data_IF_591285081409
#
_entry.id   IF_591285081409
#
_cell.length_a   1.000
_cell.length_b   1.000
_cell.length_c   1.000
_cell.angle_alpha   90.00
_cell.angle_beta   90.00
_cell.angle_gamma   90.00
#
_symmetry.space_group_name_H-M   'P 1'
#
loop_
_entity.id
_entity.type
_entity.pdbx_description
1 polymer ?
#
# COMPACT_ATOMS: atom_id res chain seq x y z
N UNK A 1 40.10 -17.88 2.51
CA UNK A 1 39.61 -17.72 1.12
C UNK A 1 39.32 -16.48 0.61
N UNK A 2 39.60 -15.90 -0.78
CA UNK A 2 39.39 -15.06 -1.28
C UNK A 2 37.81 -14.96 -1.27
N UNK A 3 37.51 -14.00 -0.88
CA UNK A 3 36.00 -13.51 -0.87
C UNK A 3 35.45 -13.42 -2.56
N UNK A 4 34.54 -13.78 -2.63
CA UNK A 4 34.13 -13.50 -4.07
C UNK A 4 32.97 -12.24 -4.29
N UNK A 5 33.42 -11.17 -4.98
CA UNK A 5 32.80 -9.84 -5.14
C UNK A 5 32.10 -10.02 -6.25
N UNK A 6 30.45 -9.43 -6.05
CA UNK A 6 29.54 -9.44 -7.14
C UNK A 6 29.93 -8.12 -7.85
N UNK A 7 30.17 -7.96 -9.16
CA UNK A 7 30.68 -6.96 -9.94
C UNK A 7 29.29 -6.52 -10.44
N UNK A 8 28.65 -7.26 -10.63
CA UNK A 8 27.62 -6.62 -11.18
C UNK A 8 25.98 -5.78 -10.84
N UNK A 9 25.76 -5.18 -10.18
CA UNK A 9 23.91 -4.87 -9.73
C UNK A 9 23.37 -4.73 -10.93
N UNK A 10 22.12 -5.05 -11.04
CA UNK A 10 21.25 -4.87 -12.23
C UNK A 10 19.89 -4.54 -10.92
N UNK A 11 19.78 -3.27 -11.24
CA UNK A 11 18.65 -2.67 -11.21
C UNK A 11 17.73 -2.49 -12.37
N UNK A 12 16.10 -3.29 -12.08
CA UNK A 12 15.24 -3.16 -13.13
C UNK A 12 14.21 -2.31 -12.58
N UNK A 13 14.46 -1.33 -11.67
CA UNK A 13 13.10 -0.22 -11.52
C UNK A 13 13.59 0.90 -11.76
N UNK A 14 12.96 1.82 -13.00
CA UNK A 14 13.41 2.51 -14.22
C UNK A 14 13.08 4.20 -12.94
N UNK A 15 13.55 4.80 -13.18
CA UNK A 15 13.67 6.04 -12.88
C UNK A 15 12.23 7.19 -12.85
N UNK A 16 11.55 6.77 -14.04
CA UNK A 16 10.47 7.15 -14.09
C UNK A 16 9.24 6.93 -13.56
N UNK A 17 9.52 5.42 -12.84
CA UNK A 17 8.56 4.66 -11.87
C UNK A 17 8.28 5.82 -10.55
N UNK A 18 9.45 6.09 -10.32
CA UNK A 18 9.78 6.62 -9.00
C UNK A 18 8.47 7.80 -8.96
N UNK A 19 7.74 7.81 -7.73
CA UNK A 19 7.01 9.35 -7.38
C UNK A 19 7.07 10.40 -6.37
N UNK A 20 8.55 10.42 -5.94
CA UNK A 20 8.98 11.57 -5.53
C UNK A 20 8.64 12.96 -5.64
N UNK A 21 8.04 13.67 -4.89
CA UNK A 21 7.39 15.08 -4.62
C UNK A 21 8.41 16.38 -4.60
N UNK A 22 9.20 15.90 -4.10
CA UNK A 22 9.94 17.13 -3.48
C UNK A 22 11.56 17.06 -3.67
N UNK A 23 11.96 16.76 -4.90
CA UNK A 23 13.68 16.62 -5.29
C UNK A 23 13.78 15.79 -6.43
N UNK A 24 14.78 15.55 -6.86
CA UNK A 24 15.37 14.79 -7.82
C UNK A 24 15.42 13.10 -7.58
N UNK A 25 15.62 12.07 -8.37
CA UNK A 25 15.99 10.66 -8.02
C UNK A 25 17.36 10.62 -7.36
N UNK A 26 18.48 11.34 -8.22
CA UNK A 26 19.87 11.35 -7.67
C UNK A 26 20.01 12.03 -6.41
N UNK A 27 19.28 13.02 -5.78
CA UNK A 27 19.11 13.73 -4.74
C UNK A 27 18.83 13.04 -3.60
N UNK A 28 17.82 12.14 -4.11
CA UNK A 28 16.99 10.90 -3.07
C UNK A 28 18.10 9.80 -2.80
N UNK A 29 18.45 9.07 -3.90
CA UNK A 29 20.05 8.61 -3.96
C UNK A 29 21.01 8.83 -2.61
N UNK A 30 21.51 10.79 -2.81
CA UNK A 30 22.51 10.86 -1.80
C UNK A 30 22.33 11.17 -0.76
N UNK A 31 20.76 10.80 -0.69
CA UNK A 31 20.11 10.71 1.13
C UNK A 31 20.53 9.16 1.17
N UNK A 32 20.39 8.57 0.85
CA UNK A 32 20.23 7.32 1.09
C UNK A 32 21.38 6.49 0.67
N UNK A 33 22.40 7.41 0.14
CA UNK A 33 24.24 6.87 0.83
C UNK A 33 24.66 7.37 2.19
N UNK A 34 24.00 8.53 2.73
CA UNK A 34 24.46 9.60 3.90
C UNK A 34 24.75 8.13 4.74
N UNK A 35 25.33 8.82 6.03
CA UNK A 35 25.82 7.43 7.53
C UNK A 35 24.43 8.05 8.23
N UNK A 36 23.91 8.81 8.11
CA UNK A 36 22.18 9.13 8.83
C UNK A 36 21.18 8.44 7.98
N UNK A 37 20.92 7.01 8.39
CA UNK A 37 19.36 7.02 7.67
C UNK A 37 18.62 7.42 7.56
N UNK A 38 18.08 8.40 9.22
CA UNK A 38 16.99 9.58 9.19
C UNK A 38 16.51 10.28 7.86
N UNK A 39 18.33 10.56 7.22
CA UNK A 39 18.14 11.40 5.94
C UNK A 39 16.98 11.36 5.05
N UNK A 40 16.64 9.74 4.78
CA UNK A 40 15.64 9.27 3.89
C UNK A 40 14.21 9.35 4.12
N UNK A 41 13.88 10.09 5.46
CA UNK A 41 12.52 10.55 6.01
C UNK A 41 12.51 11.84 4.56
N UNK A 42 13.62 12.59 4.59
CA UNK A 42 12.69 13.70 3.64
C UNK A 42 12.37 13.51 2.24
N UNK A 43 12.83 12.52 2.14
CA UNK A 43 11.77 11.92 0.65
C UNK A 43 10.40 11.83 0.84
N UNK A 44 9.89 13.10 0.37
CA UNK A 44 8.03 12.83 -0.18
C UNK A 44 7.89 12.10 -1.04
N UNK A 45 6.97 11.41 -0.91
CA UNK A 45 6.56 10.62 -1.89
C UNK A 45 6.24 9.09 -1.98
N UNK A 46 6.42 8.45 -3.42
CA UNK A 46 6.41 6.94 -3.18
C UNK A 46 7.73 6.54 -4.10
N UNK A 47 8.37 5.78 -3.35
CA UNK A 47 9.95 5.40 -3.96
C UNK A 47 10.20 3.96 -3.65
N UNK A 48 11.20 3.52 -4.35
CA UNK A 48 11.81 1.99 -4.17
C UNK A 48 13.52 2.59 -4.99
N UNK A 49 14.19 2.78 -4.26
CA UNK A 49 15.62 3.22 -4.33
C UNK A 49 16.75 2.49 -4.26
N UNK A 50 17.60 2.34 -5.11
CA UNK A 50 18.96 1.71 -5.26
C UNK A 50 20.13 2.70 -5.47
N UNK A 51 20.85 2.60 -4.49
CA UNK A 51 22.20 3.56 -4.49
C UNK A 51 23.41 2.65 -4.15
N UNK A 52 24.80 2.30 -5.02
CA UNK A 52 25.56 1.79 -4.85
C UNK A 52 26.96 2.86 -4.59
N UNK A 53 27.51 2.26 -3.45
CA UNK A 53 28.88 3.10 -3.50
C UNK A 53 30.36 2.23 -3.23
N UNK A 54 31.33 1.71 -3.72
CA UNK A 54 31.81 1.17 -4.19
C UNK A 54 31.07 -0.94 -4.09
N UNK A 55 32.08 -1.17 -3.42
CA UNK A 55 31.18 -2.56 -2.73
C UNK A 55 29.91 -2.49 -1.62
N UNK A 56 29.66 -1.34 -1.57
CA UNK A 56 28.15 -1.56 -0.67
C UNK A 56 26.60 -0.76 -1.86
N UNK A 57 25.49 -1.64 -1.78
CA UNK A 57 24.43 -1.33 -2.22
C UNK A 57 23.66 -1.04 -0.99
N UNK A 58 22.61 0.15 -1.19
CA UNK A 58 21.78 -0.01 0.19
C UNK A 58 20.32 0.71 -0.42
N UNK A 59 19.75 -0.15 -0.13
CA UNK A 59 18.58 -0.13 -0.57
C UNK A 59 17.02 0.50 0.25
N UNK A 60 16.55 0.85 -0.23
CA UNK A 60 15.34 2.21 0.74
C UNK A 60 13.85 1.94 -0.12
N UNK A 61 12.46 1.60 0.59
CA UNK A 61 11.33 1.81 -0.09
C UNK A 61 10.63 2.78 0.70
N UNK A 62 9.51 3.34 0.18
CA UNK A 62 7.93 4.06 0.78
C UNK A 62 7.16 2.93 1.03
N UNK A 63 6.31 2.66 2.05
CA UNK A 63 5.45 2.16 2.60
C UNK A 63 4.83 0.93 1.50
N UNK A 64 4.26 1.72 0.71
CA UNK A 64 3.29 1.69 -0.86
C UNK A 64 4.03 0.47 -1.78
N UNK A 65 5.03 1.10 -1.62
CA UNK A 65 5.98 0.31 -2.79
C UNK A 65 6.82 -0.80 -2.70
N UNK A 66 6.64 -1.93 -3.56
CA UNK A 66 7.88 -3.05 -3.95
C UNK A 66 8.97 -2.54 -3.60
N UNK A 67 9.95 -3.54 -3.00
CA UNK A 67 11.64 -3.52 -3.56
C UNK A 67 12.35 -4.89 -2.78
N UNK A 68 12.46 -5.71 -4.24
CA UNK A 68 12.80 -7.06 -4.27
C UNK A 68 14.55 -7.23 -4.17
N UNK A 69 15.06 -8.19 -3.93
CA UNK A 69 16.25 -8.69 -4.38
C UNK A 69 16.72 -10.01 -4.57
N UNK A 70 17.56 -10.05 -5.48
CA UNK A 70 18.19 -12.01 -5.47
C UNK A 70 19.29 -11.06 -5.32
N UNK A 71 20.29 -12.71 -5.11
CA UNK A 71 21.71 -12.69 -5.00
C UNK A 71 21.76 -13.87 -5.74
N UNK A 72 22.47 -13.95 -7.38
CA UNK A 72 22.43 -15.26 -7.91
C UNK A 72 24.43 -15.22 -7.48
N UNK A 73 24.72 -16.49 -7.29
CA UNK A 73 26.16 -16.71 -6.46
C UNK A 73 26.65 -17.69 -7.46
N UNK A 74 26.65 -17.94 -8.54
CA UNK A 74 27.40 -18.73 -9.27
C UNK A 74 29.01 -18.33 -9.23
N UNK A 75 29.75 -19.14 -9.25
CA UNK A 75 31.22 -19.13 -9.36
C UNK A 75 32.01 -17.82 -10.77
N UNK A 76 30.81 -17.63 -11.93
CA UNK A 76 31.60 -17.90 -12.98
C UNK A 76 30.57 -16.05 -13.40
N UNK A 77 29.78 -15.31 -12.00
CA UNK A 77 29.70 -14.29 -12.52
C UNK A 77 28.08 -14.10 -11.23
N UNK A 78 28.51 -13.78 -9.93
CA UNK A 78 27.66 -13.23 -9.22
C UNK A 78 27.37 -11.94 -9.11
N UNK A 79 25.79 -12.06 -9.21
CA UNK A 79 25.15 -10.69 -9.36
C UNK A 79 24.19 -10.51 -8.36
N UNK A 80 23.98 -9.05 -7.87
CA UNK A 80 22.62 -8.39 -7.64
C UNK A 80 21.41 -8.20 -8.31
N UNK A 81 20.24 -8.74 -8.45
CA UNK A 81 18.94 -8.39 -9.32
C UNK A 81 18.37 -7.80 -8.35
N UNK A 82 17.52 -6.42 -8.54
CA UNK A 82 16.84 -5.81 -7.63
C UNK A 82 16.05 -5.11 -8.57
N UNK A 83 14.45 -5.62 -8.15
CA UNK A 83 13.28 -5.17 -8.91
C UNK A 83 11.89 -4.81 -8.37
N UNK A 84 11.17 -4.67 -8.30
CA UNK A 84 9.59 -4.63 -7.80
C UNK A 84 8.78 -6.00 -7.66
N UNK A 85 9.23 -6.77 -8.47
CA UNK A 85 8.32 -8.06 -9.03
C UNK A 85 9.50 -9.18 -9.09
N UNK A 86 9.31 -10.13 -8.86
CA UNK A 86 9.77 -11.79 -8.62
C UNK A 86 9.45 -12.21 -10.17
N UNK A 87 8.32 -11.69 -10.81
CA UNK A 87 8.99 -12.33 -12.24
C UNK A 87 10.01 -11.88 -12.99
N UNK A 88 9.98 -10.28 -12.41
CA UNK A 88 11.05 -9.35 -13.51
C UNK A 88 12.44 -10.14 -12.79
N UNK A 89 12.67 -10.56 -11.88
CA UNK A 89 13.91 -11.27 -10.94
C UNK A 89 14.24 -12.62 -12.04
N UNK A 90 13.02 -13.09 -11.70
CA UNK A 90 13.22 -14.48 -13.07
C UNK A 90 13.57 -13.59 -14.26
N UNK A 91 13.14 -13.55 -14.91
CA UNK A 91 12.96 -13.07 -16.39
C UNK A 91 15.08 -12.32 -16.49
N UNK A 92 15.26 -11.63 -15.82
CA UNK A 92 16.64 -11.21 -15.81
C UNK A 92 17.31 -12.01 -15.46
N UNK A 93 17.53 -13.52 -14.61
CA UNK A 93 18.36 -14.42 -14.11
C UNK A 93 18.40 -14.88 -15.13
N UNK A 94 17.38 -15.35 -15.88
CA UNK A 94 16.95 -16.36 -17.28
C UNK A 94 17.75 -15.69 -18.57
N UNK A 95 17.84 -14.47 -19.10
CA UNK A 95 18.34 -13.23 -19.91
C UNK A 95 19.69 -13.72 -19.48
N UNK A 96 20.43 -13.88 -18.36
CA UNK A 96 21.73 -13.50 -17.88
C UNK A 96 22.24 -15.05 -17.56
N UNK A 97 21.70 -16.12 -18.05
CA UNK A 97 22.19 -17.13 -18.18
C UNK A 97 22.30 -17.81 -16.70
N UNK A 98 21.24 -17.29 -15.47
CA UNK A 98 21.29 -17.55 -14.18
C UNK A 98 19.86 -18.57 -13.75
N UNK A 99 19.36 -18.67 -14.42
CA UNK A 99 17.74 -19.40 -14.48
C UNK A 99 17.70 -20.34 -13.72
N UNK A 100 19.25 -21.20 -13.75
CA UNK A 100 18.96 -22.84 -12.92
C UNK A 100 19.18 -22.12 -11.79
N UNK A 101 19.46 -21.18 -11.15
CA UNK A 101 19.29 -20.46 -9.37
C UNK A 101 18.31 -19.96 -8.97
N UNK A 102 17.03 -19.56 -9.89
CA UNK A 102 16.24 -18.88 -9.59
C UNK A 102 15.22 -19.59 -8.92
N UNK A 103 14.34 -19.17 -7.53
CA UNK A 103 13.26 -19.88 -6.75
C UNK A 103 12.46 -18.65 -6.32
N UNK A 104 11.38 -18.73 -5.82
CA UNK A 104 11.02 -17.38 -5.47
C UNK A 104 11.11 -16.88 -4.17
N UNK A 105 11.44 -18.36 -3.52
CA UNK A 105 11.48 -18.55 -1.97
C UNK A 105 12.70 -17.66 -1.36
N UNK A 106 13.62 -17.59 -2.64
CA UNK A 106 15.03 -17.05 -2.71
C UNK A 106 15.08 -15.21 -3.14
N UNK A 107 13.87 -14.67 -3.37
CA UNK A 107 13.60 -13.58 -3.33
C UNK A 107 13.88 -12.53 -2.11
N UNK A 108 13.94 -11.57 -1.87
CA UNK A 108 14.03 -11.29 -0.43
C UNK A 108 13.70 -9.95 -0.48
N UNK A 109 12.62 -9.63 0.18
CA UNK A 109 12.17 -8.15 0.03
C UNK A 109 12.88 -7.22 1.25
N UNK A 110 13.05 -6.26 0.37
CA UNK A 110 13.43 -4.48 2.11
C UNK A 110 12.48 -4.35 2.32
N UNK A 111 12.71 -4.01 3.94
CA UNK A 111 11.82 -4.18 4.78
C UNK A 111 11.63 -2.73 4.83
N UNK A 112 10.32 -2.27 5.05
CA UNK A 112 9.40 -0.83 4.47
C UNK A 112 10.22 -0.11 5.69
N UNK A 113 10.43 1.24 5.47
CA UNK A 113 11.29 2.03 6.60
C UNK A 113 12.86 1.99 7.02
N UNK A 114 13.18 0.65 6.72
CA UNK A 114 14.15 0.60 6.71
C UNK A 114 15.51 0.95 5.59
N UNK A 115 16.52 1.48 5.68
CA UNK A 115 17.85 1.50 4.80
C UNK A 115 18.58 -0.21 4.88
N UNK A 116 18.40 -0.66 4.06
CA UNK A 116 19.41 -2.48 4.08
C UNK A 116 20.42 -2.06 3.08
N UNK A 117 21.34 -2.45 3.96
CA UNK A 117 22.39 -2.53 3.47
C UNK A 117 23.36 -3.80 3.14
N UNK A 118 23.71 -3.91 2.09
CA UNK A 118 24.65 -5.29 1.35
C UNK A 118 25.32 -5.25 1.37
N UNK A 119 26.58 -5.94 1.83
CA UNK A 119 27.94 -5.87 0.79
C UNK A 119 27.78 -6.90 0.05
N UNK A 120 28.50 -6.24 -1.35
CA UNK A 120 28.66 -6.90 -2.40
C UNK A 120 29.78 -8.13 -2.63
N UNK A 121 29.60 -8.97 -1.72
CA UNK A 121 30.44 -10.24 -1.40
C UNK A 121 29.20 -11.69 -1.65
N UNK A 122 29.61 -12.32 -2.38
CA UNK A 122 29.09 -13.44 -3.06
C UNK A 122 29.14 -14.82 -2.02
N UNK A 123 30.20 -15.03 -1.28
CA UNK A 123 30.92 -16.16 -0.26
C UNK A 123 31.13 -15.70 0.25
N UNK A 124 31.19 -15.49 1.79
CA UNK A 124 29.22 -16.16 2.34
C UNK A 124 28.72 -15.11 2.29
N UNK A 125 27.15 -15.74 2.01
CA UNK A 125 26.29 -14.94 1.99
C UNK A 125 26.67 -13.69 2.84
N UNK A 126 26.23 -12.50 2.28
CA UNK A 126 25.94 -10.96 3.36
C UNK A 126 25.08 -11.09 4.07
N UNK A 127 24.86 -11.01 5.81
CA UNK A 127 24.14 -10.94 6.51
C UNK A 127 23.48 -9.20 5.64
N UNK A 128 22.36 -8.99 5.67
CA UNK A 128 22.02 -7.47 5.06
C UNK A 128 21.70 -6.97 6.76
N UNK A 129 22.10 -5.53 6.66
CA UNK A 129 22.02 -4.36 8.03
C UNK A 129 21.23 -3.94 7.68
N UNK A 130 19.88 -3.66 8.65
CA UNK A 130 19.20 -2.86 8.27
C UNK A 130 19.11 -2.04 9.24
N UNK A 131 18.47 -0.85 8.69
CA UNK A 131 18.67 0.60 9.91
C UNK A 131 17.59 1.45 9.19
N UNK A 132 16.89 1.35 10.51
CA UNK A 132 15.48 2.29 10.72
C UNK A 132 15.74 3.92 10.55
N UNK A 133 14.86 4.17 9.68
CA UNK A 133 15.12 5.83 9.44
C UNK A 133 13.70 6.35 9.84
N UNK A 134 12.95 5.98 10.27
CA UNK A 134 11.24 6.20 10.48
C UNK A 134 10.69 5.17 12.21
N UNK A 135 11.10 6.09 12.89
CA UNK A 135 10.26 5.28 14.29
C UNK A 135 10.08 6.55 14.87
N UNK A 136 8.58 6.84 14.61
CA UNK A 136 7.86 8.15 15.43
C UNK A 136 7.32 7.62 16.95
N UNK A 137 7.64 8.77 17.71
CA UNK A 137 7.45 9.16 19.06
C UNK A 137 5.77 8.84 19.13
N UNK A 138 5.64 7.69 20.34
CA UNK A 138 4.30 7.34 20.21
C UNK A 138 3.56 8.11 21.54
N UNK A 139 2.01 7.56 21.17
CA UNK A 139 1.66 7.81 22.62
C UNK A 139 1.53 9.35 23.18
N UNK A 140 2.15 10.53 22.54
CA UNK A 140 2.51 11.62 22.91
C UNK A 140 1.11 12.59 22.68
N UNK A 141 0.23 12.22 22.00
CA UNK A 141 -1.26 12.90 21.97
C UNK A 141 -1.78 13.29 23.35
N UNK A 142 -2.32 14.27 23.98
CA UNK A 142 -3.41 14.05 24.67
C UNK A 142 -4.75 13.49 24.53
N UNK A 143 -5.71 12.69 25.33
CA UNK A 143 -6.55 12.07 24.98
C UNK A 143 -7.99 12.59 24.87
N UNK A 144 -7.80 13.96 23.62
CA UNK A 144 -8.74 14.67 23.36
C UNK A 144 -8.76 14.21 21.51
N UNK A 145 -10.03 13.64 21.58
CA UNK A 145 -10.50 13.31 20.10
C UNK A 145 -11.00 14.46 19.45
N UNK A 146 -10.93 15.39 19.68
CA UNK A 146 -10.64 16.92 18.85
C UNK A 146 -9.38 16.99 18.72
N UNK A 147 -8.44 17.16 19.31
CA UNK A 147 -7.03 17.48 19.34
C UNK A 147 -6.51 16.37 18.54
N UNK A 148 -7.07 14.86 18.68
CA UNK A 148 -6.17 13.62 18.01
C UNK A 148 -7.05 13.53 16.58
N UNK A 149 -8.20 13.88 16.58
CA UNK A 149 -9.06 14.02 15.12
C UNK A 149 -8.50 15.33 14.62
N UNK A 150 -8.69 16.61 14.44
CA UNK A 150 -7.59 17.47 13.79
C UNK A 150 -5.90 17.42 13.66
N UNK A 151 -5.50 16.89 14.46
CA UNK A 151 -4.06 16.28 14.11
C UNK A 151 -3.67 15.21 13.00
N UNK A 152 -4.32 14.25 13.20
CA UNK A 152 -4.62 13.26 12.18
C UNK A 152 -5.05 13.80 11.06
N UNK A 153 -6.41 14.21 10.62
CA UNK A 153 -6.74 14.80 9.18
C UNK A 153 -5.86 15.97 8.60
N UNK A 154 -5.45 17.13 9.61
CA UNK A 154 -3.96 17.47 8.72
C UNK A 154 -3.17 17.33 8.39
N UNK A 155 -2.38 15.93 8.77
CA UNK A 155 -1.62 15.21 8.51
C UNK A 155 -2.21 14.70 7.01
N UNK A 156 -3.11 14.18 7.19
CA UNK A 156 -3.77 13.41 5.82
C UNK A 156 -3.98 14.53 4.43
N UNK A 157 -4.12 15.89 4.90
CA UNK A 157 -4.59 16.75 4.19
C UNK A 157 -2.88 16.95 3.63
N UNK A 158 -2.35 17.55 4.37
CA UNK A 158 -1.11 17.79 3.69
C UNK A 158 -0.19 16.63 2.91
N UNK A 159 -0.89 15.61 2.93
CA UNK A 159 0.02 14.40 2.09
C UNK A 159 -0.95 14.74 0.80
N UNK A 160 -2.38 15.25 0.90
CA UNK A 160 -2.97 15.24 -0.35
C UNK A 160 -2.46 16.53 -1.20
N UNK A 161 -2.70 17.51 -0.25
CA UNK A 161 -1.72 19.01 -0.84
C UNK A 161 -0.54 18.71 -1.26
N UNK A 162 0.28 18.33 -0.93
CA UNK A 162 1.50 17.83 -1.61
C UNK A 162 1.31 16.91 -3.43
N UNK A 163 0.74 16.18 -2.95
CA UNK A 163 0.34 15.46 -4.09
C UNK A 163 -0.80 15.91 -5.38
N UNK A 164 -1.37 16.60 -4.71
CA UNK A 164 -2.30 17.48 -5.74
C UNK A 164 -1.41 18.21 -6.55
N UNK A 165 0.01 19.13 -5.80
CA UNK A 165 0.48 20.20 -6.01
C UNK A 165 1.39 19.63 -7.23
N UNK A 166 2.12 18.29 -6.86
CA UNK A 166 2.83 17.48 -8.03
C UNK A 166 1.93 17.26 -9.68
N UNK A 167 0.66 17.53 -9.39
CA UNK A 167 -0.23 17.34 -10.80
C UNK A 167 -0.61 18.03 -11.41
N UNK A 168 -0.76 18.25 -12.64
CA UNK A 168 -1.21 19.12 -13.88
C UNK A 168 -2.29 19.02 -13.42
N UNK A 169 -2.76 20.84 -12.97
CA UNK A 169 -4.33 21.13 -13.05
C UNK A 169 -5.41 20.43 -14.14
N UNK A 170 -4.75 20.55 -15.34
CA UNK A 170 -5.89 19.86 -16.66
C UNK A 170 -5.99 18.00 -16.17
N UNK A 171 -5.00 17.44 -15.81
CA UNK A 171 -5.35 15.92 -15.14
C UNK A 171 -6.41 15.42 -14.32
N UNK A 172 -6.91 14.65 -14.75
CA UNK A 172 -8.08 14.42 -13.74
C UNK A 172 -7.86 13.43 -12.72
N UNK A 173 -8.28 13.58 -11.68
CA UNK A 173 -8.38 12.62 -10.51
C UNK A 173 -9.49 11.72 -9.83
N UNK A 174 -8.64 10.86 -9.50
CA UNK A 174 -10.11 9.49 -9.09
C UNK A 174 -9.51 9.08 -7.43
N UNK A 175 -11.14 8.56 -6.70
CA UNK A 175 -10.94 7.72 -5.49
C UNK A 175 -11.58 6.62 -6.05
N UNK A 176 -10.86 5.66 -5.54
CA UNK A 176 -11.23 4.27 -5.37
C UNK A 176 -12.35 4.20 -4.21
N UNK A 177 -13.83 4.44 -4.45
CA UNK A 177 -14.69 4.93 -3.50
C UNK A 177 -15.70 3.77 -3.43
N UNK A 178 -15.69 3.21 -1.62
CA UNK A 178 -16.87 2.18 -1.45
C UNK A 178 -17.51 2.77 -0.40
N UNK A 179 -17.66 4.24 -0.25
CA UNK A 179 -18.56 4.36 0.56
C UNK A 179 -18.43 4.71 2.13
N UNK A 180 -17.17 3.97 2.40
CA UNK A 180 -16.29 3.60 3.58
C UNK A 180 -16.00 4.92 4.32
N UNK A 181 -15.28 4.68 5.87
CA UNK A 181 -14.69 5.50 6.24
C UNK A 181 -13.96 6.37 5.81
N UNK A 182 -12.38 5.38 5.30
CA UNK A 182 -11.23 5.88 4.61
C UNK A 182 -11.65 6.20 3.45
N UNK A 183 -12.19 5.93 1.82
CA UNK A 183 -11.79 6.19 1.49
C UNK A 183 -13.06 7.16 0.85
N UNK A 184 -14.28 7.81 1.88
CA UNK A 184 -14.88 8.96 2.26
C UNK A 184 -13.75 10.20 2.75
N UNK A 185 -12.79 9.78 3.69
CA UNK A 185 -12.11 10.70 4.30
C UNK A 185 -10.88 11.24 2.83
N UNK A 186 -10.67 10.29 2.38
CA UNK A 186 -9.67 11.02 1.12
C UNK A 186 -10.68 11.62 0.33
N UNK A 187 -11.84 11.34 -0.42
CA UNK A 187 -12.62 11.89 -0.89
C UNK A 187 -12.91 13.69 -0.21
N UNK A 188 -13.67 13.37 0.54
CA UNK A 188 -13.55 14.80 1.35
C UNK A 188 -12.20 15.70 1.41
N UNK A 189 -11.26 15.04 2.11
CA UNK A 189 -9.67 15.90 1.60
C UNK A 189 -9.66 16.11 0.21
N UNK A 190 -9.60 15.65 -0.72
CA UNK A 190 -9.04 16.04 -1.95
C UNK A 190 -10.08 17.03 -2.45
N UNK A 191 -11.66 16.78 -2.34
CA UNK A 191 -12.38 17.55 -2.62
C UNK A 191 -12.30 19.50 -1.99
N UNK A 192 -11.92 19.51 -0.77
CA UNK A 192 -11.48 20.44 0.17
C UNK A 192 -10.10 21.29 -0.41
N UNK A 193 -9.10 20.14 -0.96
CA UNK A 193 -7.84 20.87 -1.48
C UNK A 193 -7.94 21.44 -2.81
N UNK A 194 -8.88 20.69 -3.74
CA UNK A 194 -9.29 21.50 -4.89
C UNK A 194 -9.60 22.67 -5.14
N UNK A 195 -11.11 22.89 -3.93
CA UNK A 195 -11.40 24.34 -3.59
C UNK A 195 -10.88 25.37 -2.98
N UNK A 196 -9.87 24.46 -2.19
CA UNK A 196 -8.84 25.42 -1.53
C UNK A 196 -7.58 26.54 -2.30
N UNK A 197 -7.61 25.46 -3.36
CA UNK A 197 -6.66 25.93 -4.78
C UNK A 197 -7.67 26.98 -5.66
N UNK A 198 -8.73 26.76 -5.79
CA UNK A 198 -9.56 27.23 -6.70
C UNK A 198 -9.65 26.67 -7.69
N UNK A 199 -9.18 25.37 -7.82
CA UNK A 199 -9.36 24.22 -8.69
C UNK A 199 -10.70 24.00 -8.94
N UNK A 200 -11.90 23.64 -10.50
CA UNK A 200 -13.07 23.02 -10.01
C UNK A 200 -12.91 21.38 -9.51
N UNK A 201 -13.93 21.45 -8.97
CA UNK A 201 -13.83 20.10 -8.55
C UNK A 201 -14.26 19.11 -9.44
N UNK A 202 -15.12 19.42 -10.39
CA UNK A 202 -15.57 18.44 -11.68
C UNK A 202 -13.97 17.85 -12.33
N UNK A 203 -12.47 18.12 -11.87
CA UNK A 203 -11.61 17.22 -12.02
C UNK A 203 -11.79 15.93 -11.07
N UNK A 204 -12.62 15.86 -10.14
CA UNK A 204 -12.06 14.73 -9.14
C UNK A 204 -13.65 13.60 -9.13
N UNK A 205 -13.35 12.38 -9.77
CA UNK A 205 -14.25 11.26 -9.58
C UNK A 205 -14.03 10.59 -8.30
N UNK A 206 -15.35 9.83 -7.78
CA UNK A 206 -15.48 8.78 -7.00
C UNK A 206 -15.91 7.33 -7.72
N UNK A 207 -15.07 6.66 -8.13
CA UNK A 207 -15.26 5.45 -8.74
C UNK A 207 -15.37 3.88 -7.45
N UNK A 208 -16.66 3.53 -7.90
CA UNK A 208 -17.03 2.44 -7.06
C UNK A 208 -17.78 1.27 -8.38
N UNK A 209 -17.39 0.22 -7.70
CA UNK A 209 -17.65 -0.81 -8.16
C UNK A 209 -18.87 -1.59 -8.20
N UNK A 210 -19.54 -1.78 -8.88
CA UNK A 210 -20.93 -2.51 -9.12
C UNK A 210 -20.70 -4.00 -9.80
N UNK A 211 -21.00 -4.93 -9.57
CA UNK A 211 -20.97 -6.43 -9.75
C UNK A 211 -22.02 -7.47 -10.14
N UNK A 212 -22.54 -7.16 -10.96
CA UNK A 212 -23.84 -8.02 -11.58
C UNK A 212 -24.97 -6.44 -11.40
N UNK A 213 -24.51 -5.73 -11.48
CA UNK A 213 -25.14 -4.15 -11.10
C UNK A 213 -25.61 -3.83 -9.86
N UNK A 214 -25.36 -4.45 -8.84
CA UNK A 214 -25.55 -4.27 -7.70
C UNK A 214 -24.19 -4.33 -6.56
N UNK A 215 -24.75 -4.69 -5.05
CA UNK A 215 -23.57 -4.75 -4.23
C UNK A 215 -24.09 -4.00 -3.20
N UNK A 216 -23.87 -3.88 -1.69
CA UNK A 216 -23.95 -2.89 -0.54
C UNK A 216 -22.83 -1.63 -0.59
N UNK A 217 -21.47 -1.95 -1.27
CA UNK A 217 -20.98 -0.67 -1.38
C UNK A 217 -21.14 0.90 -2.23
N UNK A 218 -22.04 -0.07 -3.26
CA UNK A 218 -22.77 0.67 -4.53
C UNK A 218 -23.61 1.62 -3.66
N UNK A 219 -24.82 0.97 -2.51
CA UNK A 219 -25.74 1.68 -1.96
C UNK A 219 -24.98 2.51 -0.75
N UNK A 220 -24.06 2.52 0.13
CA UNK A 220 -23.43 3.11 0.49
C UNK A 220 -22.87 4.21 0.35
N UNK A 221 -22.26 3.90 -0.67
CA UNK A 221 -21.62 5.01 -1.76
C UNK A 221 -22.18 6.05 -2.45
N UNK A 222 -23.80 5.64 -3.13
CA UNK A 222 -24.67 6.59 -3.15
C UNK A 222 -25.34 7.49 -1.67
N UNK A 223 -25.47 6.88 -0.79
CA UNK A 223 -26.05 7.70 0.61
C UNK A 223 -24.76 8.44 0.88
N UNK A 224 -23.91 7.92 0.85
CA UNK A 224 -22.77 9.19 1.39
C UNK A 224 -22.22 10.39 0.41
N UNK A 225 -22.33 10.20 -0.86
CA UNK A 225 -22.39 11.45 -1.86
C UNK A 225 -23.63 12.08 -1.63
N UNK A 226 -24.84 11.40 -1.65
CA UNK A 226 -26.10 11.89 -0.80
C UNK A 226 -26.33 12.80 0.40
N UNK A 227 -25.77 12.56 1.15
CA UNK A 227 -25.76 13.11 2.54
C UNK A 227 -24.73 14.46 2.50
N UNK A 228 -23.68 14.17 1.13
CA UNK A 228 -22.42 15.57 1.48
C UNK A 228 -22.70 16.40 0.09
N UNK A 229 -23.68 16.05 -0.62
CA UNK A 229 -23.93 17.13 -1.61
C UNK A 229 -23.33 16.28 -3.07
N UNK A 230 -22.47 15.39 -3.21
CA UNK A 230 -21.41 14.99 -4.08
C UNK A 230 -21.60 14.38 -5.33
N UNK A 231 -22.91 14.19 -5.50
CA UNK A 231 -23.31 13.17 -6.09
C UNK A 231 -23.11 13.23 -7.90
N UNK A 232 -22.83 14.51 -8.35
CA UNK A 232 -21.92 14.81 -9.31
C UNK A 232 -20.69 14.22 -9.97
N UNK A 233 -19.83 13.57 -8.51
CA UNK A 233 -18.97 13.35 -8.78
C UNK A 233 -18.61 11.97 -8.42
N UNK A 234 -19.99 10.55 -8.88
CA UNK A 234 -20.08 9.21 -8.60
C UNK A 234 -19.74 9.00 -9.93
N UNK A 235 -18.98 7.74 -10.02
CA UNK A 235 -19.25 7.28 -11.46
C UNK A 235 -19.04 5.47 -10.81
N UNK A 236 -19.75 5.24 -11.51
CA UNK A 236 -20.19 3.32 -11.08
C UNK A 236 -19.60 2.94 -12.64
N UNK A 237 -18.84 1.78 -12.39
CA UNK A 237 -17.80 0.50 -13.12
C UNK A 237 -18.77 -0.29 -13.06
N UNK A 238 -19.28 -0.77 -14.00
CA UNK A 238 -20.12 -2.39 -13.70
C UNK A 238 -19.09 -3.48 -14.59
N UNK A 239 -19.79 -4.34 -13.56
CA UNK A 239 -18.32 -5.97 -14.02
C UNK A 239 -19.28 -6.75 -14.00
N UNK A 240 -19.46 -7.74 -14.62
CA UNK A 240 -19.81 -8.71 -14.44
C UNK A 240 -19.08 -10.09 -13.37
N UNK A 241 -19.91 -10.93 -12.50
CA UNK A 241 -19.29 -11.47 -11.96
C UNK A 241 -18.09 -12.71 -12.47
N UNK A 242 -18.20 -13.07 -13.58
CA UNK A 242 -17.73 -13.61 -14.55
C UNK A 242 -16.14 -12.97 -15.37
N UNK A 243 -15.77 -11.69 -14.66
CA UNK A 243 -14.85 -11.01 -14.90
C UNK A 243 -13.81 -11.16 -13.71
N UNK A 244 -13.91 -11.35 -12.63
CA UNK A 244 -13.52 -11.79 -11.58
C UNK A 244 -12.59 -13.34 -11.14
N UNK A 245 -11.34 -12.45 -11.82
CA UNK A 245 -10.08 -13.65 -11.79
C UNK A 245 -9.23 -13.88 -10.37
N UNK A 246 -9.44 -15.41 -9.42
CA UNK A 246 -8.31 -14.79 -8.85
C UNK A 246 -7.08 -15.54 -8.59
N UNK A 247 -6.60 -16.24 -9.63
CA UNK A 247 -5.85 -16.14 -10.22
C UNK A 247 -4.99 -15.20 -10.95
N UNK A 248 -5.49 -14.59 -11.49
CA UNK A 248 -4.94 -13.34 -12.20
C UNK A 248 -4.29 -12.72 -11.23
N UNK A 249 -5.15 -12.22 -10.27
CA UNK A 249 -5.18 -11.58 -8.91
C UNK A 249 -3.60 -12.05 -8.02
N UNK A 250 -3.28 -13.51 -7.95
CA UNK A 250 -2.38 -13.77 -7.65
C UNK A 250 -1.00 -13.47 -8.24
N UNK A 251 -1.08 -13.71 -9.95
CA UNK A 251 0.12 -13.58 -10.21
C UNK A 251 0.09 -12.12 -10.58
N UNK A 252 -0.75 -10.93 -10.36
CA UNK A 252 -0.09 -9.57 -10.21
C UNK A 252 0.28 -9.30 -8.93
N UNK A 253 -0.50 -9.24 -8.01
CA UNK A 253 0.07 -9.36 -6.43
C UNK A 253 1.11 -10.02 -5.99
N UNK A 254 2.17 -11.39 -6.64
CA UNK A 254 2.69 -12.03 -6.05
C UNK A 254 2.54 -12.36 -4.83
N UNK A 255 1.17 -12.50 -4.25
CA UNK A 255 0.92 -12.81 -3.18
C UNK A 255 -0.08 -13.98 -3.16
N UNK A 256 -0.25 -15.20 -2.03
CA UNK A 256 -2.05 -16.21 -2.29
C UNK A 256 -2.48 -16.23 -0.83
N UNK A 257 -2.47 -15.04 0.04
CA UNK A 257 -2.95 -14.89 0.71
C UNK A 257 -4.79 -14.90 0.41
N UNK A 258 -5.85 -15.59 1.22
CA UNK A 258 -6.79 -15.63 0.41
C UNK A 258 -7.44 -13.88 1.04
N UNK A 259 -7.07 -13.27 1.79
CA UNK A 259 -8.02 -11.66 1.78
C UNK A 259 -6.94 -11.07 0.96
N UNK A 260 -6.06 -11.08 0.37
CA UNK A 260 -5.38 -9.96 -0.19
C UNK A 260 -5.65 -10.14 -1.81
N UNK A 261 -5.78 -11.57 -2.15
CA UNK A 261 -5.96 -12.18 -3.44
C UNK A 261 -7.70 -11.77 -3.86
N UNK A 262 -8.53 -11.74 -2.79
CA UNK A 262 -10.22 -11.09 -2.95
C UNK A 262 -10.21 -9.69 -2.72
N UNK A 263 -9.48 -9.05 -2.31
CA UNK A 263 -9.34 -7.48 -2.25
C UNK A 263 -8.38 -6.74 -3.81
N UNK A 264 -7.73 -7.53 -4.16
CA UNK A 264 -6.98 -7.31 -5.64
C UNK A 264 -7.92 -7.93 -6.45
N UNK A 265 -8.55 -8.76 -6.44
CA UNK A 265 -9.47 -9.36 -7.43
C UNK A 265 -10.30 -8.27 -7.93
N UNK A 266 -11.24 -7.83 -6.48
CA UNK A 266 -12.49 -7.03 -7.07
C UNK A 266 -11.30 -5.58 -7.46
N UNK A 267 -10.57 -5.21 -7.03
CA UNK A 267 -9.93 -3.85 -7.58
C UNK A 267 -9.53 -3.97 -8.82
N UNK A 268 -8.93 -5.11 -9.55
CA UNK A 268 -8.54 -5.51 -11.05
C UNK A 268 -10.02 -5.29 -11.56
N UNK A 269 -10.91 -5.61 -10.90
CA UNK A 269 -12.47 -5.48 -11.57
C UNK A 269 -12.36 -4.03 -12.21
N UNK A 270 -12.41 -3.57 -10.96
CA UNK A 270 -12.46 -2.02 -10.92
C UNK A 270 -12.06 -1.13 -11.98
N UNK A 271 -10.46 -1.08 -12.02
CA UNK A 271 -9.17 -0.74 -12.59
C UNK A 271 -9.28 -0.83 -13.81
N UNK A 272 -9.80 -2.00 -14.16
CA UNK A 272 -9.50 -2.47 -15.61
C UNK A 272 -11.08 -1.70 -16.54
N UNK A 273 -11.92 -1.50 -15.41
CA UNK A 273 -13.77 -1.19 -16.07
C UNK A 273 -13.08 0.79 -16.36
N UNK A 274 -12.67 1.21 -15.12
CA UNK A 274 -11.95 2.64 -15.01
C UNK A 274 -10.90 2.66 -16.51
N UNK A 275 -9.76 1.82 -16.86
CA UNK A 275 -9.23 2.06 -18.19
C UNK A 275 -10.23 1.82 -19.33
N UNK A 276 -10.79 0.34 -19.10
CA UNK A 276 -11.71 0.56 -20.44
C UNK A 276 -12.58 2.38 -21.07
N UNK A 277 -13.21 2.97 -19.95
CA UNK A 277 -13.86 3.72 -19.65
C UNK A 277 -13.02 5.10 -20.16
N UNK A 278 -11.61 5.38 -19.20
CA UNK A 278 -11.15 6.24 -19.11
C UNK A 278 -9.81 6.66 -19.58
N UNK A 279 -9.57 6.18 -21.28
CA UNK A 279 -8.35 5.56 -21.83
C UNK A 279 -6.90 6.29 -21.15
N UNK A 280 -7.09 7.37 -21.11
CA UNK A 280 -5.60 8.76 -20.55
C UNK A 280 -5.86 9.03 -19.08
N UNK A 281 -6.98 8.60 -17.85
CA UNK A 281 -6.77 8.46 -16.69
C UNK A 281 -5.53 7.90 -15.87
N UNK A 282 -4.83 8.84 -15.29
CA UNK A 282 -3.74 8.42 -14.79
C UNK A 282 -4.02 8.64 -13.58
N UNK A 283 -4.16 9.09 -12.38
CA UNK A 283 -4.26 9.49 -11.06
C UNK A 283 -5.29 8.73 -10.37
N UNK A 284 -4.92 7.73 -9.43
CA UNK A 284 -6.05 7.14 -8.25
C UNK A 284 -5.80 7.40 -7.41
N UNK A 285 -6.43 7.80 -6.23
CA UNK A 285 -6.37 7.66 -4.59
C UNK A 285 -7.01 6.51 -4.06
N UNK A 286 -6.50 6.11 -3.06
CA UNK A 286 -7.35 5.11 -2.54
C UNK A 286 -7.65 5.37 -0.82
N UNK A 287 -8.12 4.13 0.13
CA UNK A 287 -8.22 4.45 1.68
C UNK A 287 -7.43 3.60 2.48
N UNK A 288 -6.43 2.78 1.56
CA UNK A 288 -5.61 1.96 1.89
C UNK A 288 -4.69 2.44 3.31
N UNK A 289 -4.72 1.75 4.09
CA UNK A 289 -3.61 2.02 5.39
C UNK A 289 -4.62 2.82 6.70
N UNK A 290 -5.76 3.36 6.50
CA UNK A 290 -6.55 3.74 7.25
C UNK A 290 -6.70 2.90 8.30
N UNK A 291 -7.48 1.38 8.23
CA UNK A 291 -7.55 0.47 9.44
C UNK A 291 -6.39 -0.08 10.21
N UNK A 292 -5.12 0.10 9.24
CA UNK A 292 -3.94 0.01 10.32
C UNK A 292 -3.63 1.17 10.77
N UNK A 293 -3.62 1.82 10.25
CA UNK A 293 -3.83 3.65 11.44
C UNK A 293 -4.25 3.65 12.71
N UNK A 294 -5.81 3.56 12.75
CA UNK A 294 -6.44 3.48 13.54
C UNK A 294 -6.66 2.04 14.18
N UNK A 295 -6.09 1.29 13.64
CA UNK A 295 -6.33 -0.01 14.51
C UNK A 295 -7.73 -0.77 14.28
N UNK A 296 -7.99 -0.44 13.85
CA UNK A 296 -9.60 -0.92 13.27
C UNK A 296 -9.91 -2.45 12.92
N UNK A 297 -9.65 -3.49 13.36
CA UNK A 297 -9.29 -4.66 13.19
C UNK A 297 -10.85 -5.09 13.92
N UNK A 298 -11.29 -6.33 13.18
CA UNK A 298 -12.12 -7.10 13.61
C UNK A 298 -11.75 -8.81 14.81
N UNK A 299 -11.23 -7.92 16.22
CA UNK A 299 -10.50 -8.80 17.33
C UNK A 299 -11.47 -10.40 17.31
N UNK A 300 -12.79 -9.91 17.55
CA UNK A 300 -13.86 -11.32 17.66
C UNK A 300 -13.58 -12.30 16.58
N UNK A 301 -13.49 -12.15 15.19
CA UNK A 301 -13.01 -12.84 14.33
C UNK A 301 -11.96 -13.50 14.21
N UNK A 302 -10.78 -13.21 14.78
CA UNK A 302 -9.22 -13.73 14.97
C UNK A 302 -9.15 -14.13 16.10
N UNK A 303 -8.71 -15.47 16.44
CA UNK A 303 -8.30 -15.84 17.38
C UNK A 303 -7.28 -15.24 18.50
N UNK A 304 -6.10 -14.81 17.56
CA UNK A 304 -5.31 -14.96 17.35
C UNK A 304 -4.97 -13.18 18.06
N UNK A 305 -5.75 -12.78 17.63
CA UNK A 305 -5.79 -11.14 18.14
C UNK A 305 -6.81 -10.83 19.87
N UNK A 306 -5.74 -9.87 20.22
CA UNK A 306 -6.72 -9.23 21.56
C UNK A 306 -6.08 -8.06 21.38
N UNK A 307 -7.40 -7.32 22.27
CA UNK A 307 -7.17 -5.83 22.10
C UNK A 307 -6.05 -5.27 22.61
N UNK A 308 -5.31 -5.67 23.34
CA UNK A 308 -3.81 -5.55 23.86
C UNK A 308 -2.62 -5.92 22.94
N UNK A 309 -3.00 -6.76 22.05
CA UNK A 309 -1.86 -6.92 21.07
C UNK A 309 -2.30 -6.17 19.83
N UNK A 310 -3.22 -5.43 19.52
CA UNK A 310 -3.98 -4.64 18.49
C UNK A 310 -3.54 -3.31 19.07
N UNK A 311 -3.97 -2.38 20.24
CA UNK A 311 -3.59 -1.19 20.86
C UNK A 311 -2.14 -1.23 21.05
N UNK A 312 -1.26 -2.18 21.57
CA UNK A 312 0.04 -2.47 21.57
C UNK A 312 1.00 -2.66 20.30
N UNK A 313 0.09 -2.71 19.37
CA UNK A 313 0.88 -3.05 17.56
C UNK A 313 2.18 -1.71 17.15
N UNK A 314 3.02 -1.82 17.18
CA UNK A 314 3.83 -0.72 16.59
C UNK A 314 4.05 -0.93 15.27
N UNK A 315 3.62 -0.32 14.21
CA UNK A 315 3.37 -0.02 13.06
C UNK A 315 3.48 -2.11 12.29
N UNK A 316 3.14 -2.77 12.68
CA UNK A 316 3.45 -4.03 12.68
C UNK A 316 1.95 -4.35 11.43
N UNK A 317 1.22 -3.90 11.17
CA UNK A 317 0.60 -4.30 10.37
C UNK A 317 0.14 -3.39 9.20
N UNK A 318 1.30 -2.44 9.20
CA UNK A 318 1.61 -1.71 7.89
C UNK A 318 2.73 -2.02 7.64
N UNK A 319 4.07 -2.70 8.13
CA UNK A 319 5.00 -3.21 7.97
C UNK A 319 4.68 -4.59 7.61
N UNK A 320 4.31 -5.22 8.04
CA UNK A 320 4.30 -6.78 8.36
C UNK A 320 4.51 -7.57 9.32
N UNK A 321 4.54 -8.79 10.14
CA UNK A 321 4.95 -9.27 11.18
C UNK A 321 6.36 -9.51 10.95
N UNK A 322 7.07 -8.71 12.12
CA UNK A 322 8.42 -8.70 12.51
C UNK A 322 9.48 -8.66 10.87
N UNK A 323 10.06 -7.83 10.77
CA UNK A 323 11.37 -7.83 9.43
C UNK A 323 12.01 -9.30 9.68
N UNK A 324 12.48 -9.90 10.74
CA UNK A 324 13.37 -11.00 10.98
C UNK A 324 12.53 -12.61 10.51
N UNK A 325 10.87 -12.35 11.31
CA UNK A 325 10.46 -13.39 10.11
C UNK A 325 9.83 -13.75 9.23
N UNK A 326 10.01 -12.63 8.66
CA UNK A 326 9.26 -12.12 6.69
C UNK A 326 10.77 -12.59 5.95
N UNK A 327 11.69 -12.72 5.97
CA UNK A 327 12.76 -12.24 4.95
C UNK A 327 12.54 -13.53 4.73
N UNK A 328 12.05 -14.87 4.82
CA UNK A 328 12.25 -16.06 4.55
C UNK A 328 11.02 -16.65 3.59
N UNK A 329 9.72 -15.74 3.77
CA UNK A 329 8.67 -16.46 4.16
C UNK A 329 7.90 -16.09 2.73
N UNK A 330 7.47 -16.62 2.03
CA UNK A 330 6.20 -16.81 0.90
C UNK A 330 4.83 -16.55 1.25
N UNK A 331 4.03 -16.84 2.83
CA UNK A 331 3.78 -16.59 3.57
C UNK A 331 3.07 -15.09 3.25
N UNK A 332 3.59 -14.22 3.59
CA UNK A 332 3.98 -12.83 3.31
C UNK A 332 4.13 -11.92 2.32
N UNK A 333 3.51 -10.81 1.96
CA UNK A 333 3.69 -10.09 1.03
C UNK A 333 5.06 -9.61 1.21
N UNK A 334 6.22 -10.03 1.91
CA UNK A 334 7.24 -9.78 2.06
C UNK A 334 7.81 -8.39 3.04
N UNK A 335 6.59 -8.55 3.99
CA UNK A 335 6.64 -6.66 4.53
C UNK A 335 6.10 -5.82 4.00
N UNK A 336 5.46 -6.45 2.59
CA UNK A 336 4.79 -4.92 2.33
C UNK A 336 3.38 -5.29 2.69
N UNK A 337 3.16 -3.41 2.86
CA UNK A 337 1.99 -2.93 2.88
C UNK A 337 0.96 -4.01 2.94
N UNK A 338 -0.28 -3.80 3.01
CA UNK A 338 -1.60 -4.43 2.20
C UNK A 338 -2.30 -3.47 1.25
N UNK A 339 -1.65 -2.18 1.62
CA UNK A 339 -2.11 -1.21 0.17
C UNK A 339 -0.88 -1.60 -1.02
N UNK A 340 0.32 -2.04 -0.94
CA UNK A 340 0.77 -2.09 -1.95
C UNK A 340 0.31 -3.57 -2.74
N UNK A 341 -0.65 -4.83 -1.59
CA UNK A 341 -0.90 -5.69 -2.81
C UNK A 341 -2.48 -5.56 -2.67
N UNK A 342 -2.98 -4.42 -2.35
CA UNK A 342 -4.29 -4.39 -2.80
C UNK A 342 -4.34 -3.44 -3.86
N UNK A 343 -4.13 -2.24 -3.52
CA UNK A 343 -4.33 -1.07 -4.39
C UNK A 343 -3.40 -0.91 -5.52
N UNK A 344 -2.04 -0.49 -4.85
CA UNK A 344 -0.75 -0.35 -5.64
C UNK A 344 -0.42 -1.45 -6.77
N UNK A 345 -0.49 -2.28 -6.83
CA UNK A 345 -0.39 -3.90 -7.34
C UNK A 345 -1.08 -3.62 -8.53
N UNK A 346 -2.09 -3.72 -8.50
CA UNK A 346 -3.24 -3.98 -9.52
C UNK A 346 -3.43 -2.40 -10.18
N UNK A 347 -3.52 -1.21 -9.68
CA UNK A 347 -3.00 -0.05 -10.71
C UNK A 347 -2.05 0.10 -11.07
N UNK A 348 -1.17 -0.09 -11.21
CA UNK A 348 0.18 -0.33 -11.86
C UNK A 348 -0.04 -1.17 -12.89
N UNK A 349 -0.90 -2.59 -12.72
CA UNK A 349 -0.94 -3.13 -13.72
C UNK A 349 -2.10 -2.61 -14.74
N UNK A 350 -2.48 -1.51 -14.83
CA UNK A 350 -3.09 -0.93 -15.46
C UNK A 350 -2.83 0.15 -15.93
N UNK A 351 -1.71 0.52 -15.44
CA UNK A 351 -0.94 2.10 -16.01
C UNK A 351 -1.10 3.11 -15.06
N UNK A 352 -1.89 2.97 -14.08
CA UNK A 352 -2.25 4.43 -13.07
C UNK A 352 -1.19 4.64 -12.63
N UNK A 353 -0.99 5.52 -11.48
CA UNK A 353 -0.40 6.51 -10.64
C UNK A 353 -1.35 6.28 -9.24
N UNK A 354 -1.28 5.18 -8.42
CA UNK A 354 -1.69 5.07 -7.46
C UNK A 354 -1.04 6.03 -6.22
N UNK A 355 -2.51 6.22 -4.88
CA UNK A 355 -1.62 7.08 -3.94
C UNK A 355 -2.40 6.55 -3.12
N UNK A 356 -1.76 6.03 -2.06
CA UNK A 356 -2.15 5.75 -0.74
C UNK A 356 -2.07 6.52 0.47
N UNK A 357 -2.69 7.78 0.94
CA UNK A 357 -1.87 9.22 1.68
C UNK A 357 -2.02 8.28 2.86
N UNK A 358 -2.88 7.46 3.48
CA UNK A 358 -2.58 7.25 4.89
C UNK A 358 -1.10 6.74 5.19
N UNK A 359 -0.99 5.95 4.27
CA UNK A 359 0.42 5.10 3.70
C UNK A 359 1.47 5.81 4.07
N UNK A 360 1.81 6.97 4.07
CA UNK A 360 2.34 8.30 4.21
C UNK A 360 2.99 8.27 5.76
N UNK A 361 4.38 8.46 5.77
CA UNK A 361 5.65 8.38 7.28
C UNK A 361 4.54 9.50 7.84
N UNK A 362 4.45 10.62 7.53
CA UNK A 362 3.50 12.03 8.35
C UNK A 362 2.08 11.22 9.18
N UNK A 363 1.10 10.89 8.30
CA UNK A 363 -0.03 10.53 8.66
C UNK A 363 0.26 9.24 9.61
N UNK A 364 1.24 8.23 9.14
CA UNK A 364 1.27 7.32 10.58
C UNK A 364 1.82 7.47 11.66
N UNK A 365 2.86 8.58 11.46
CA UNK A 365 3.60 9.68 12.49
C UNK A 365 2.29 10.20 13.42
N UNK A 366 1.08 10.68 12.97
CA UNK A 366 0.37 11.22 13.74
C UNK A 366 -0.92 10.09 14.15
N UNK A 367 -0.86 8.86 13.61
CA UNK A 367 -1.63 8.18 13.89
C UNK A 367 -0.58 7.32 15.32
N UNK A 368 0.28 6.96 15.06
CA UNK A 368 1.05 6.04 16.81
C UNK A 368 1.50 7.43 17.64
N UNK A 369 1.11 8.76 17.42
CA UNK A 369 0.95 9.71 18.32
C UNK A 369 -0.11 9.31 19.35
N UNK A 370 -1.47 8.67 19.34
CA UNK A 370 -2.58 8.39 19.64
C UNK A 370 -2.68 7.90 20.79
N UNK A 371 -2.66 7.70 21.95
CA UNK A 371 -2.93 7.51 23.00
C UNK A 371 -4.10 6.18 23.71
N UNK A 372 -4.34 5.21 22.35
CA UNK A 372 -5.04 4.07 22.04
C UNK A 372 -5.66 3.28 23.16
N UNK A 373 -4.72 2.86 24.10
CA UNK A 373 -4.43 1.87 25.60
C UNK A 373 -5.28 3.15 26.52
N UNK A 374 -4.78 4.39 26.69
CA UNK A 374 -5.61 5.55 27.09
C UNK A 374 -7.31 5.48 26.88
N UNK A 375 -7.42 5.97 25.98
CA UNK A 375 -8.77 5.74 24.97
C UNK A 375 -9.80 4.91 24.98
N UNK A 376 -8.81 3.35 25.03
CA UNK A 376 -10.01 2.52 24.48
C UNK A 376 -10.12 1.54 25.80
N UNK A 377 -9.34 1.86 26.97
CA UNK A 377 -9.49 0.87 28.44
C UNK A 377 -9.41 -0.29 28.31
N UNK A 378 -8.77 -0.52 27.40
CA UNK A 378 -9.07 -1.90 27.00
C UNK A 378 -10.38 -3.15 26.18
N UNK A 379 -11.44 -2.18 25.54
CA UNK A 379 -12.36 -2.01 25.18
C UNK A 379 -12.53 -2.26 24.14
N UNK A 380 -12.34 -3.11 22.96
CA UNK A 380 -12.80 -3.12 21.52
C UNK A 380 -13.83 -2.91 20.94
N UNK A 381 -14.91 -2.98 21.49
CA UNK A 381 -16.05 -1.72 21.38
C UNK A 381 -16.28 -0.05 20.91
N UNK A 382 -15.35 0.47 22.25
CA UNK A 382 -14.37 1.66 22.05
C UNK A 382 -13.51 1.88 20.96
N UNK A 383 -12.58 0.90 21.11
CA UNK A 383 -11.82 1.06 20.10
C UNK A 383 -12.40 0.80 18.03
N UNK A 384 -13.11 -0.03 18.04
CA UNK A 384 -14.31 0.37 16.80
C UNK A 384 -15.09 1.67 16.75
N UNK A 385 -15.48 2.21 17.71
CA UNK A 385 -16.14 3.69 17.04
C UNK A 385 -14.87 4.52 17.36
N UNK A 386 -13.58 4.31 17.59
CA UNK A 386 -12.64 5.21 17.34
C UNK A 386 -12.62 6.21 16.39
N UNK A 387 -12.41 5.25 15.05
CA UNK A 387 -11.41 5.72 14.02
C UNK A 387 -12.93 6.51 13.45
N UNK A 388 -14.28 6.02 13.27
CA UNK A 388 -15.10 6.84 13.04
C UNK A 388 -15.02 8.82 14.01
N UNK A 389 -14.72 8.49 15.13
CA UNK A 389 -15.30 9.85 15.82
C UNK A 389 -13.75 10.21 15.09
N UNK A 390 -12.67 9.87 15.20
CA UNK A 390 -11.25 10.76 15.16
C UNK A 390 -11.64 11.26 13.66
N UNK A 391 -11.96 10.23 13.00
CA UNK A 391 -12.07 10.96 10.99
C UNK A 391 -12.97 12.39 10.81
N UNK A 392 -14.17 11.69 11.40
CA UNK A 392 -15.23 12.81 11.64
C UNK A 392 -15.17 13.64 12.38
N UNK A 393 -14.73 14.17 13.27
CA UNK A 393 -14.24 15.14 14.41
C UNK A 393 -12.92 16.36 13.38
N UNK A 394 -11.91 15.31 12.88
CA UNK A 394 -10.79 15.99 12.34
C UNK A 394 -11.20 16.58 10.96
N UNK A 395 -11.86 15.91 9.97
CA UNK A 395 -12.67 16.52 9.11
C UNK A 395 -13.39 17.70 9.48
N UNK A 396 -14.37 17.31 9.95
CA UNK A 396 -15.04 18.75 10.36
C UNK A 396 -14.24 20.13 10.60
N UNK A 397 -13.16 19.89 11.94
CA UNK A 397 -12.68 20.83 12.49
C UNK A 397 -11.54 21.39 11.26
N UNK A 398 -10.82 21.03 10.15
CA UNK A 398 -10.11 21.22 9.23
C UNK A 398 -10.86 21.57 7.83
N UNK A 399 -11.84 20.84 7.32
CA UNK A 399 -12.51 21.42 6.13
C UNK A 399 -13.69 21.68 6.33
N UNK A 400 -14.40 21.79 7.35
CA UNK A 400 -15.65 22.00 7.85
C UNK A 400 -16.86 20.79 7.24
N UNK A 401 -16.35 20.11 6.45
CA UNK A 401 -16.86 19.19 5.60
C UNK A 401 -17.66 17.70 6.89
N UNK A 402 -18.83 17.57 7.14
CA UNK A 402 -19.09 16.44 7.68
C UNK A 402 -18.98 15.15 6.99
N UNK A 403 -18.58 14.06 7.67
CA UNK A 403 -18.46 12.76 7.07
C UNK A 403 -18.81 11.57 7.42
N UNK A 404 -20.43 11.49 6.78
CA UNK A 404 -21.25 10.13 6.86
C UNK A 404 -20.32 8.89 7.67
N UNK A 405 -21.03 8.56 8.71
CA UNK A 405 -20.20 7.31 9.31
C UNK A 405 -21.27 6.26 9.07
N UNK A 406 -20.77 5.18 8.51
CA UNK A 406 -21.63 4.03 8.58
C UNK A 406 -20.99 2.62 9.19
N UNK A 407 -21.74 1.33 9.31
CA UNK A 407 -21.26 0.29 9.90
C UNK A 407 -20.70 -0.26 8.88
N UNK A 408 -19.33 -0.52 9.72
CA UNK A 408 -18.02 -1.26 8.85
C UNK A 408 -18.58 -2.58 8.09
N UNK A 409 -17.69 -2.46 6.86
CA UNK A 409 -17.99 -3.26 6.06
C UNK A 409 -16.66 -3.99 5.37
N UNK A 410 -16.63 -5.16 4.75
CA UNK A 410 -15.13 -5.22 4.13
C UNK A 410 -15.47 -5.36 2.57
N UNK A 411 -14.73 -4.37 2.28
CA UNK A 411 -14.73 -4.09 0.55
C UNK A 411 -14.99 -5.35 -0.45
N UNK A 412 -14.23 -6.33 -0.35
CA UNK A 412 -14.88 -7.80 -1.29
C UNK A 412 -15.85 -8.48 -1.19
N UNK A 413 -16.70 -7.96 0.43
CA UNK A 413 -17.75 -8.51 0.02
C UNK A 413 -19.10 -7.30 0.36
N UNK A 414 -18.86 -6.18 0.17
CA UNK A 414 -19.53 -5.25 -0.17
C UNK A 414 -19.52 -5.06 -1.28
N UNK A 415 -18.82 -5.31 -2.98
CA UNK A 415 -18.84 -4.78 -3.97
C UNK A 415 -19.34 -6.31 -4.57
N UNK A 416 -19.29 -7.28 -3.81
CA UNK A 416 -19.91 -8.63 -4.52
C UNK A 416 -20.81 -9.03 -4.10
N UNK A 417 -22.10 -9.48 -4.18
CA UNK A 417 -23.09 -10.52 -3.39
C UNK A 417 -22.57 -11.66 -2.69
N UNK A 418 -23.34 -12.19 -1.85
CA UNK A 418 -23.01 -13.30 -1.05
C UNK A 418 -22.69 -14.86 -1.82
N UNK A 419 -23.93 -14.72 -3.02
CA UNK A 419 -23.52 -15.66 -3.72
C UNK A 419 -22.14 -15.83 -5.06
N UNK A 420 -22.21 -14.87 -5.42
CA UNK A 420 -21.02 -14.27 -6.43
C UNK A 420 -19.96 -14.56 -5.90
N UNK A 421 -19.38 -14.33 -4.59
CA UNK A 421 -18.37 -14.11 -3.43
C UNK A 421 -18.18 -15.67 -3.49
N UNK A 422 -19.09 -16.49 -3.22
CA UNK A 422 -18.85 -17.90 -2.56
C UNK A 422 -18.39 -18.54 -3.97
N UNK A 423 -19.03 -18.21 -4.88
CA UNK A 423 -18.45 -18.80 -6.39
C UNK A 423 -17.21 -18.46 -7.02
N UNK A 424 -16.76 -17.31 -6.49
CA UNK A 424 -15.56 -17.26 -7.33
C UNK A 424 -14.36 -17.49 -6.23
N UNK A 425 -14.54 -16.86 -4.39
CA UNK A 425 -13.32 -17.21 -3.67
C UNK A 425 -13.66 -18.34 -2.77
N UNK A 426 -14.50 -19.16 -2.95
CA UNK A 426 -15.07 -20.64 -2.17
C UNK A 426 -13.70 -21.40 -2.50
N UNK A 427 -12.27 -20.93 -2.72
CA UNK A 427 -11.20 -21.73 -3.61
C UNK A 427 -10.18 -22.41 -1.82
N UNK A 428 -9.83 -23.12 -1.38
CA UNK A 428 -8.83 -23.97 -0.06
C UNK A 428 -7.69 -22.74 -0.85
N UNK A 429 -6.84 -22.40 -0.12
CA UNK A 429 -6.17 -21.01 0.17
C UNK A 429 -4.62 -22.22 -0.45
N UNK A 430 -4.51 -23.48 -0.40
CA UNK A 430 -3.45 -24.23 -0.92
C UNK A 430 -3.60 -23.96 -2.64
N UNK A 431 -4.11 -23.73 -3.35
CA UNK A 431 -4.62 -23.18 -4.73
C UNK A 431 -3.93 -22.09 -5.26
N UNK A 432 -4.06 -21.31 -4.09
CA UNK A 432 -2.99 -19.61 -4.84
C UNK A 432 -1.96 -20.30 -4.56
N UNK A 433 -1.67 -20.84 -3.39
CA UNK A 433 0.00 -20.84 -3.21
C UNK A 433 0.51 -22.36 -4.34
N UNK A 434 0.09 -23.03 -4.78
CA UNK A 434 0.50 -23.80 -5.75
C UNK A 434 0.55 -23.23 -7.29
N UNK A 435 -0.96 -22.40 -7.71
CA UNK A 435 -0.89 -21.58 -8.87
C UNK A 435 0.83 -20.36 -8.85
N UNK A 436 0.53 -19.53 -7.63
CA UNK A 436 1.60 -18.93 -7.56
C UNK A 436 3.29 -19.69 -7.87
N UNK A 437 3.28 -20.58 -7.14
CA UNK A 437 4.70 -21.45 -7.29
C UNK A 437 4.83 -21.91 -9.00
N UNK A 438 3.55 -22.19 -9.56
CA UNK A 438 3.87 -22.69 -10.81
C UNK A 438 4.09 -22.19 -11.84
N UNK A 439 3.58 -20.46 -11.17
CA UNK A 439 4.13 -19.06 -12.41
C UNK A 439 5.61 -19.04 -12.46
N UNK A 440 6.32 -19.32 -10.97
CA UNK A 440 7.39 -18.89 -11.33
C UNK A 440 8.57 -20.71 -11.74
N UNK A 441 7.66 -21.61 -11.61
CA UNK A 441 8.33 -22.84 -12.09
C UNK A 441 8.38 -23.61 -13.40
N UNK A 442 7.75 -22.74 -14.31
CA UNK A 442 7.64 -23.04 -16.09
C UNK A 442 9.00 -22.14 -16.54
N UNK A 443 10.18 -23.20 -16.35
CA UNK A 443 11.57 -22.81 -17.52
C UNK A 443 12.35 -23.80 -17.52
#
# INVERSE_FOLDING_TARGET
MRHQTIARVLNLIPDEDQQILNMAVDDARALLLAENPAGVLRIEGSFALIARDGQRVRLARSLDRPLRYFLAKEKDGPMLVVADRIDQIRDALEREGHGGQFHPSYTRMVPAHHVTEIQLVGCPDPNPVYRRFFDPPREVLPPDLDVIGETYVQALCEEIRLWVAAIPEREPLGVLFSGGLDSGAVLLALYHELLARGQSPARLKAFTLAVDGGGADLEQAREFLGRTGLQMLHEVIEAPSAALDPFAAVAVIEDYKPLDVECATVNLALLRGIRERYPDWRHLADGDGGDENLKDYPIEENPELTIRSVVNNRMLYQEGWGVEAIKHSLTYSGGLSRGCVRGYAPARRYGFSPFSPFSRPRVIAAAEAIPFAELTRGSHEILYGLKGEVLRRGLWRVTGLDLPVFPKRRFQHGAVTREAFRNQFGLHPVRYRSHLLSLHQQG
#
